data_IF_539439422470
#
_entry.id   IF_539439422470
#
_cell.length_a   1.000
_cell.length_b   1.000
_cell.length_c   1.000
_cell.angle_alpha   90.00
_cell.angle_beta   90.00
_cell.angle_gamma   90.00
#
_symmetry.space_group_name_H-M   'P 1'
#
loop_
_entity.id
_entity.type
_entity.pdbx_description
1 polymer ?
#
# COMPACT_ATOMS: atom_id res chain seq x y z
N UNK A 1 6.24 17.45 -73.22
CA UNK A 1 7.00 17.23 -72.30
C UNK A 1 6.39 16.29 -70.83
N UNK A 2 7.07 14.90 -70.57
CA UNK A 2 6.24 14.40 -70.11
C UNK A 2 6.94 14.80 -68.59
N UNK A 3 6.29 14.95 -67.61
CA UNK A 3 6.96 15.29 -66.16
C UNK A 3 6.67 13.34 -65.37
N UNK A 4 8.07 13.02 -65.37
CA UNK A 4 8.19 11.91 -64.58
C UNK A 4 8.27 12.10 -63.03
N UNK A 5 7.49 11.76 -62.57
CA UNK A 5 7.43 12.02 -60.85
C UNK A 5 8.17 10.85 -59.96
N UNK A 6 9.20 11.29 -59.34
CA UNK A 6 10.25 10.62 -59.17
C UNK A 6 9.30 10.01 -57.72
N UNK A 7 9.10 8.40 -57.39
CA UNK A 7 8.80 8.12 -55.85
C UNK A 7 10.03 8.52 -55.42
N UNK A 8 9.87 8.83 -54.15
CA UNK A 8 10.83 9.20 -53.12
C UNK A 8 11.18 7.91 -52.20
N UNK A 9 11.64 6.70 -51.90
CA UNK A 9 11.43 5.87 -51.49
C UNK A 9 11.48 5.43 -49.88
N UNK A 10 10.30 5.72 -49.21
CA UNK A 10 10.04 5.90 -47.41
C UNK A 10 11.33 4.74 -47.12
N UNK A 11 12.49 5.04 -47.24
CA UNK A 11 13.21 4.16 -45.88
C UNK A 11 12.32 3.88 -44.81
N UNK A 12 12.07 2.44 -44.37
CA UNK A 12 11.41 2.02 -43.31
C UNK A 12 12.39 1.68 -42.18
N UNK A 13 13.35 2.25 -41.59
CA UNK A 13 14.02 2.31 -40.52
C UNK A 13 13.75 0.99 -39.57
N UNK A 14 13.84 -0.19 -39.61
CA UNK A 14 13.60 -1.46 -38.77
C UNK A 14 13.94 -1.33 -37.28
N UNK A 15 15.26 -0.65 -37.39
CA UNK A 15 16.01 0.28 -35.86
C UNK A 15 15.21 0.97 -35.05
N UNK A 16 14.44 2.04 -35.74
CA UNK A 16 13.66 2.38 -34.80
C UNK A 16 12.64 1.78 -33.96
N UNK A 17 12.01 0.59 -34.33
CA UNK A 17 11.15 -0.21 -33.87
C UNK A 17 11.77 -1.09 -32.77
N UNK A 18 13.17 -1.57 -33.13
CA UNK A 18 13.89 -2.58 -32.14
C UNK A 18 13.76 -1.99 -30.62
N UNK A 19 12.96 -2.37 -30.11
CA UNK A 19 12.98 -2.66 -28.66
C UNK A 19 14.48 -2.22 -28.21
N UNK A 20 14.64 -0.91 -27.48
CA UNK A 20 16.15 -0.84 -27.00
C UNK A 20 16.21 -1.29 -25.89
N UNK A 21 17.48 -2.06 -25.62
CA UNK A 21 17.63 -3.39 -24.29
C UNK A 21 17.37 -2.36 -23.03
N UNK A 22 18.58 -1.52 -23.38
CA UNK A 22 17.88 -0.30 -21.88
C UNK A 22 16.72 0.75 -21.92
N UNK A 23 16.16 0.73 -21.37
CA UNK A 23 15.52 1.81 -21.01
C UNK A 23 15.62 2.68 -19.37
N UNK A 24 15.65 4.06 -19.67
CA UNK A 24 15.69 5.05 -18.28
C UNK A 24 14.36 5.91 -18.09
N UNK A 25 13.97 5.58 -17.28
CA UNK A 25 12.59 6.70 -16.96
C UNK A 25 12.92 7.02 -15.43
N UNK A 26 12.19 7.74 -14.77
CA UNK A 26 11.71 8.16 -13.61
C UNK A 26 10.67 9.43 -12.92
N UNK A 27 10.82 9.66 -11.76
CA UNK A 27 10.21 10.45 -11.72
C UNK A 27 10.95 11.47 -11.05
N UNK A 28 9.97 12.76 -10.57
CA UNK A 28 10.42 13.87 -9.68
C UNK A 28 9.27 14.63 -9.42
N UNK A 29 9.42 14.62 -7.86
CA UNK A 29 8.30 15.41 -7.13
C UNK A 29 8.15 16.17 -6.00
N UNK A 30 7.48 17.09 -5.99
CA UNK A 30 7.36 18.21 -5.14
C UNK A 30 5.84 18.26 -4.56
N UNK A 31 5.70 17.76 -3.07
CA UNK A 31 4.81 17.40 -2.42
C UNK A 31 4.68 18.63 -1.20
N UNK A 32 4.29 19.50 -1.25
CA UNK A 32 3.84 20.66 0.05
C UNK A 32 2.51 19.78 0.28
N UNK A 33 2.48 19.48 2.20
CA UNK A 33 1.12 19.11 3.08
C UNK A 33 1.03 19.71 4.09
N UNK A 34 -0.04 20.46 4.44
CA UNK A 34 -0.79 21.34 5.36
C UNK A 34 -1.40 21.14 6.01
N UNK A 35 -1.54 20.75 7.72
CA UNK A 35 -2.45 19.92 8.41
C UNK A 35 -2.75 20.85 8.96
N UNK A 36 -4.01 20.65 9.47
CA UNK A 36 -4.77 21.23 10.51
C UNK A 36 -5.00 20.48 12.01
N UNK A 37 -4.04 20.72 12.79
CA UNK A 37 -4.39 19.99 13.93
C UNK A 37 -5.22 19.36 14.64
N UNK A 38 -6.10 18.31 15.24
CA UNK A 38 -6.88 17.97 16.20
C UNK A 38 -6.43 18.43 17.66
N UNK A 39 -6.18 19.44 18.11
CA UNK A 39 -5.91 20.17 19.44
C UNK A 39 -6.46 19.38 20.34
N UNK A 40 -7.25 18.52 20.18
CA UNK A 40 -8.53 18.23 21.48
C UNK A 40 -7.80 16.36 21.13
N UNK A 41 -7.54 15.85 20.33
CA UNK A 41 -7.44 14.24 20.40
C UNK A 41 -6.09 13.69 21.10
N UNK A 42 -6.14 12.81 21.50
CA UNK A 42 -5.49 12.24 22.87
C UNK A 42 -4.08 12.15 22.13
N UNK A 43 -3.99 11.62 20.83
CA UNK A 43 -2.57 11.85 20.09
C UNK A 43 -1.64 13.13 19.72
N UNK A 44 -2.77 13.87 19.38
CA UNK A 44 -1.70 15.27 19.88
C UNK A 44 -1.62 15.67 20.69
N UNK A 45 -2.20 16.00 21.77
CA UNK A 45 -1.91 15.68 23.25
C UNK A 45 -0.51 14.83 24.22
N UNK A 46 -1.00 13.38 23.43
CA UNK A 46 0.59 12.77 23.81
C UNK A 46 1.63 12.99 22.96
N UNK A 47 1.81 13.38 21.68
CA UNK A 47 3.01 14.02 21.18
C UNK A 47 3.60 15.05 21.63
N UNK A 48 2.54 15.96 21.90
CA UNK A 48 3.09 17.28 22.52
C UNK A 48 3.12 17.92 23.81
N UNK A 49 2.94 17.11 25.00
CA UNK A 49 2.72 17.22 26.26
C UNK A 49 3.52 17.59 26.89
N UNK A 50 4.48 18.08 26.68
CA UNK A 50 6.21 18.77 27.27
C UNK A 50 6.13 19.72 26.19
N UNK A 51 5.29 20.47 25.20
CA UNK A 51 5.38 21.89 24.31
C UNK A 51 4.31 22.58 25.35
N UNK A 52 4.97 23.89 25.40
CA UNK A 52 4.12 25.08 26.03
C UNK A 52 3.37 26.07 24.91
N UNK A 53 4.27 26.01 23.14
CA UNK A 53 3.50 26.18 22.35
C UNK A 53 3.50 25.38 21.15
N UNK A 54 2.21 24.96 20.64
CA UNK A 54 2.00 23.80 19.46
C UNK A 54 1.27 25.02 18.43
N UNK A 55 1.43 24.50 17.10
CA UNK A 55 1.21 25.54 16.22
C UNK A 55 -0.87 25.34 15.46
N UNK A 56 -0.87 26.20 15.07
CA UNK A 56 -2.12 26.14 14.34
C UNK A 56 -2.22 25.64 12.96
N UNK A 57 -1.04 25.76 12.32
CA UNK A 57 -0.89 24.48 11.25
C UNK A 57 0.61 24.15 11.53
N UNK A 58 0.34 22.79 10.38
CA UNK A 58 1.67 22.16 10.60
C UNK A 58 1.85 21.51 9.22
N UNK A 59 3.45 22.25 8.35
CA UNK A 59 3.36 22.55 7.22
C UNK A 59 5.02 21.54 6.60
N UNK A 60 4.81 20.76 5.83
CA UNK A 60 5.87 19.77 5.45
C UNK A 60 6.26 19.69 4.02
N UNK A 61 7.12 19.57 3.74
CA UNK A 61 7.69 19.69 1.71
C UNK A 61 8.72 18.20 1.77
N UNK A 62 8.07 17.73 0.62
CA UNK A 62 9.10 16.45 0.67
C UNK A 62 9.07 16.91 -0.47
N UNK A 63 10.63 17.03 -1.28
CA UNK A 63 11.51 16.29 -2.77
C UNK A 63 11.49 14.92 -2.74
N UNK A 64 10.92 14.05 -3.66
CA UNK A 64 11.13 12.93 -4.47
C UNK A 64 12.00 12.49 -5.50
N UNK A 65 13.37 12.42 -5.67
CA UNK A 65 13.01 11.73 -6.94
C UNK A 65 13.41 10.24 -7.01
N UNK A 66 12.73 9.35 -8.04
CA UNK A 66 12.64 7.96 -7.81
C UNK A 66 13.07 7.47 -9.70
N UNK A 67 14.02 7.17 -10.04
CA UNK A 67 14.68 6.80 -10.93
C UNK A 67 14.37 5.35 -11.63
N UNK A 68 14.11 5.02 -12.42
CA UNK A 68 14.19 3.34 -12.87
C UNK A 68 14.86 3.12 -14.00
N UNK A 69 15.66 1.95 -14.17
CA UNK A 69 16.11 1.74 -14.75
C UNK A 69 15.61 -0.12 -15.35
N UNK A 70 15.35 -0.57 -16.47
CA UNK A 70 15.24 -1.69 -17.10
C UNK A 70 16.78 -2.07 -18.05
N UNK A 71 16.71 -3.05 -18.21
CA UNK A 71 17.47 -3.93 -18.95
C UNK A 71 16.93 -5.27 -19.35
N UNK A 72 16.40 -5.74 -20.96
CA UNK A 72 15.80 -6.74 -21.20
C UNK A 72 16.92 -7.34 -22.51
N UNK A 73 17.33 -8.58 -22.59
CA UNK A 73 17.91 -8.95 -23.72
C UNK A 73 18.17 -10.41 -23.32
N UNK A 74 17.63 -11.57 -24.58
CA UNK A 74 17.78 -12.93 -24.99
C UNK A 74 17.33 -13.77 -23.35
N UNK A 75 16.11 -13.23 -22.88
CA UNK A 75 15.54 -14.11 -21.71
C UNK A 75 16.05 -13.75 -19.97
N UNK A 76 16.89 -12.32 -20.35
CA UNK A 76 17.65 -11.91 -18.96
C UNK A 76 16.63 -10.45 -18.99
N UNK A 77 15.90 -9.89 -18.02
CA UNK A 77 15.81 -8.85 -17.75
C UNK A 77 16.12 -8.52 -16.56
N UNK A 78 16.74 -7.04 -16.09
CA UNK A 78 17.37 -6.30 -15.15
C UNK A 78 16.09 -5.62 -14.87
N UNK A 79 16.21 -5.24 -13.72
CA UNK A 79 14.99 -3.86 -13.05
C UNK A 79 15.94 -3.20 -11.77
N UNK A 80 15.81 -1.78 -12.03
CA UNK A 80 16.49 -1.39 -10.76
C UNK A 80 15.20 -0.26 -10.69
N UNK A 81 14.62 0.30 -9.48
CA UNK A 81 13.96 1.07 -8.91
C UNK A 81 14.17 2.00 -7.33
N UNK A 82 14.90 3.30 -7.58
CA UNK A 82 14.84 3.21 -6.18
C UNK A 82 14.14 4.75 -5.81
N UNK A 83 14.15 5.09 -4.97
CA UNK A 83 13.78 6.43 -4.11
C UNK A 83 14.77 7.77 -3.08
N UNK A 84 14.63 8.70 -3.80
CA UNK A 84 15.70 9.78 -2.81
C UNK A 84 14.38 10.87 -2.14
N UNK A 85 14.41 10.68 -1.25
CA UNK A 85 13.43 11.59 -0.51
C UNK A 85 14.36 13.10 0.42
N UNK A 86 13.92 14.33 0.06
CA UNK A 86 14.10 15.26 1.01
C UNK A 86 12.95 15.51 1.73
N UNK A 87 12.78 15.86 2.86
CA UNK A 87 11.56 16.47 3.81
C UNK A 87 12.13 17.50 4.62
N UNK A 88 11.43 18.11 4.80
CA UNK A 88 11.50 19.47 5.69
C UNK A 88 10.31 19.51 6.76
N UNK A 89 10.35 19.46 7.56
CA UNK A 89 9.11 20.14 8.62
C UNK A 89 9.29 20.77 9.32
N UNK A 90 8.42 22.42 9.05
CA UNK A 90 8.93 23.53 9.22
C UNK A 90 8.55 23.78 11.28
N UNK A 91 7.87 23.05 11.84
CA UNK A 91 7.58 23.66 12.77
C UNK A 91 8.57 22.87 13.75
N UNK A 92 8.99 21.49 13.52
CA UNK A 92 10.34 20.70 14.06
C UNK A 92 11.79 21.50 13.41
N UNK A 93 11.14 22.02 12.56
CA UNK A 93 12.61 22.63 11.98
C UNK A 93 13.68 21.55 11.71
N UNK A 94 13.34 20.67 11.43
CA UNK A 94 14.04 19.09 10.76
C UNK A 94 14.32 18.88 9.27
N UNK A 95 15.35 18.55 8.92
CA UNK A 95 15.68 17.89 7.57
C UNK A 95 15.87 16.51 7.21
N UNK A 96 15.18 15.55 7.31
CA UNK A 96 15.83 14.36 6.71
C UNK A 96 15.47 14.09 5.10
N UNK A 97 16.75 13.57 5.10
CA UNK A 97 17.57 12.99 4.34
C UNK A 97 17.46 11.48 4.20
N UNK A 98 16.71 10.70 3.09
CA UNK A 98 16.55 9.07 3.20
C UNK A 98 16.83 8.97 1.24
N UNK A 99 17.52 7.83 1.19
CA UNK A 99 17.81 7.29 -0.12
C UNK A 99 17.31 5.34 0.10
N UNK A 100 16.07 5.27 -0.56
CA UNK A 100 15.97 3.71 -1.06
C UNK A 100 15.80 2.83 -1.62
N UNK A 101 16.87 2.14 -2.18
CA UNK A 101 16.54 0.88 -3.07
C UNK A 101 15.00 -0.13 -2.77
N UNK A 102 13.87 0.86 -3.99
CA UNK A 102 12.67 -0.34 -3.43
C UNK A 102 12.91 -1.42 -4.31
N UNK A 103 13.47 -2.00 -5.53
CA UNK A 103 13.48 -3.16 -6.60
C UNK A 103 14.44 -3.21 -6.74
N UNK A 104 15.40 -4.22 -6.72
CA UNK A 104 16.62 -4.56 -7.80
C UNK A 104 16.78 -5.87 -7.85
N UNK A 105 16.48 -6.55 -9.31
CA UNK A 105 16.52 -7.70 -9.60
C UNK A 105 16.76 -7.86 -10.84
N UNK A 106 17.02 -9.36 -10.81
CA UNK A 106 17.33 -10.35 -12.52
C UNK A 106 16.78 -11.12 -12.28
N UNK A 107 15.75 -11.43 -13.67
CA UNK A 107 15.07 -11.86 -13.95
C UNK A 107 15.57 -13.06 -15.10
N UNK A 108 15.80 -14.45 -15.08
CA UNK A 108 16.24 -14.67 -16.52
C UNK A 108 15.00 -16.13 -16.55
N UNK A 109 14.31 -16.03 -18.03
CA UNK A 109 13.24 -16.91 -18.47
C UNK A 109 14.05 -18.23 -19.15
N UNK A 110 14.11 -19.47 -18.34
CA UNK A 110 14.91 -20.31 -19.40
C UNK A 110 13.82 -21.03 -20.55
N UNK A 111 12.37 -20.57 -20.31
CA UNK A 111 11.52 -20.70 -21.38
C UNK A 111 10.61 -19.94 -21.18
N UNK A 112 9.28 -20.36 -22.21
CA UNK A 112 8.00 -19.08 -21.85
C UNK A 112 7.74 -19.96 -20.84
N UNK A 113 7.55 -20.97 -19.93
CA UNK A 113 7.28 -21.17 -18.75
C UNK A 113 7.64 -21.43 -17.81
N UNK A 114 8.86 -20.97 -17.82
CA UNK A 114 9.67 -21.25 -16.10
C UNK A 114 10.48 -19.80 -16.09
N UNK A 115 10.38 -19.43 -15.26
CA UNK A 115 11.49 -18.40 -14.75
C UNK A 115 12.21 -18.16 -13.31
N UNK A 116 13.31 -17.60 -13.19
CA UNK A 116 14.12 -17.59 -11.92
C UNK A 116 14.39 -15.72 -11.77
N UNK A 117 14.04 -15.56 -10.68
CA UNK A 117 14.41 -14.32 -10.11
C UNK A 117 15.14 -14.20 -8.80
N UNK A 118 15.96 -13.55 -9.04
CA UNK A 118 17.13 -12.95 -7.74
C UNK A 118 17.40 -11.53 -7.75
N UNK A 119 16.77 -11.56 -6.26
CA UNK A 119 17.36 -9.70 -5.85
C UNK A 119 16.00 -8.91 -5.23
N UNK A 120 16.20 -7.75 -5.44
CA UNK A 120 14.92 -7.51 -4.23
C UNK A 120 13.11 -6.73 -4.99
N UNK A 121 12.59 -7.43 -5.06
CA UNK A 121 11.15 -7.67 -5.37
C UNK A 121 9.86 -7.24 -4.32
N UNK A 122 9.10 -6.52 -5.19
CA UNK A 122 7.62 -6.53 -4.07
C UNK A 122 7.06 -7.06 -4.91
N UNK A 123 6.49 -7.81 -3.88
CA UNK A 123 4.96 -9.15 -4.54
C UNK A 123 3.75 -8.49 -4.24
N UNK A 124 3.72 -7.69 -5.53
CA UNK A 124 2.14 -7.67 -5.30
C UNK A 124 0.96 -8.59 -5.72
N UNK A 125 0.60 -9.14 -4.72
CA UNK A 125 -0.23 -10.43 -3.75
C UNK A 125 -1.23 -10.22 -3.76
N UNK A 126 -2.55 -11.06 -3.96
CA UNK A 126 -3.81 -10.34 -3.66
C UNK A 126 -4.76 -9.84 -4.26
N UNK A 127 -6.25 -9.38 -4.23
CA UNK A 127 -7.12 -9.01 -4.94
C UNK A 127 -7.55 -7.42 -4.72
N UNK A 128 -7.51 -7.41 -2.96
CA UNK A 128 -8.18 -5.98 -2.38
C UNK A 128 -7.50 -4.89 -2.52
N UNK A 129 -8.32 -3.76 -2.83
CA UNK A 129 -8.13 -2.62 -3.21
C UNK A 129 -7.34 -1.80 -2.40
N UNK A 130 -7.52 -1.50 -0.95
CA UNK A 130 -6.96 -1.12 0.02
C UNK A 130 -5.84 -2.09 1.04
N UNK A 131 -6.58 -3.20 1.29
CA UNK A 131 -5.97 -4.20 2.22
C UNK A 131 -5.54 -5.41 1.63
N UNK A 132 -4.79 -6.37 1.81
CA UNK A 132 -4.46 -7.44 0.98
C UNK A 132 -4.09 -8.33 2.49
N UNK A 133 -4.95 -9.36 3.27
CA UNK A 133 -4.88 -10.21 3.96
C UNK A 133 -3.28 -11.64 3.32
N UNK A 134 -3.68 -11.55 2.39
CA UNK A 134 -2.83 -12.54 1.61
C UNK A 134 -1.60 -12.28 0.93
N UNK A 135 -1.15 -10.86 1.05
CA UNK A 135 0.43 -10.24 0.84
C UNK A 135 1.14 -10.92 1.48
N UNK A 136 1.62 -11.93 1.35
CA UNK A 136 2.34 -12.56 2.84
C UNK A 136 3.50 -12.38 2.16
N UNK A 137 4.29 -12.26 1.25
CA UNK A 137 5.33 -11.95 0.43
C UNK A 137 5.78 -10.48 0.07
N UNK A 138 4.60 -9.83 0.07
CA UNK A 138 4.35 -8.41 0.06
C UNK A 138 4.04 -7.44 0.66
N UNK A 139 4.20 -6.01 0.82
CA UNK A 139 3.63 -4.97 1.65
C UNK A 139 2.50 -4.85 1.50
N UNK A 140 1.64 -4.43 2.91
CA UNK A 140 0.59 -3.88 2.69
C UNK A 140 0.43 -2.53 2.23
N UNK A 141 -1.05 -2.27 1.23
CA UNK A 141 -1.22 -0.61 0.64
C UNK A 141 -1.03 0.07 1.53
N UNK A 142 -0.87 1.42 1.15
CA UNK A 142 -0.94 2.62 1.39
C UNK A 142 -2.45 2.80 1.77
N UNK A 143 -3.46 3.23 1.96
CA UNK A 143 -4.58 4.10 2.05
C UNK A 143 -4.75 5.11 1.61
N UNK A 144 -3.78 6.22 2.03
CA UNK A 144 -3.92 7.52 1.48
C UNK A 144 -3.10 7.61 0.35
N UNK A 145 -2.42 6.39 -0.59
CA UNK A 145 -1.76 6.47 -1.75
C UNK A 145 -1.74 4.43 -2.07
N UNK A 146 -2.30 4.15 -2.64
CA UNK A 146 -2.61 2.54 -2.76
C UNK A 146 -1.54 2.21 -4.26
N UNK A 147 -1.54 2.93 -4.72
CA UNK A 147 -0.42 3.36 -5.99
C UNK A 147 0.85 3.63 -5.73
N UNK A 148 1.42 4.00 -4.39
CA UNK A 148 2.64 4.15 -4.12
C UNK A 148 3.81 2.71 -4.29
N UNK A 149 4.87 2.86 -4.88
CA UNK A 149 5.82 2.22 -4.87
C UNK A 149 6.45 2.00 -3.48
N UNK A 150 6.19 0.59 -3.25
CA UNK A 150 6.81 -0.06 -1.70
C UNK A 150 8.17 -0.48 -2.12
N UNK A 151 8.84 -0.28 -0.71
CA UNK A 151 10.18 -1.49 -0.70
C UNK A 151 9.61 -3.20 -0.75
N UNK A 152 10.46 -3.78 -1.59
CA UNK A 152 10.56 -5.39 -2.04
C UNK A 152 11.53 -5.66 -0.54
N UNK A 153 11.40 -7.02 -1.25
CA UNK A 153 12.11 -7.65 -0.01
C UNK A 153 13.40 -8.24 -0.90
N UNK A 154 14.42 -8.26 -0.50
CA UNK A 154 15.94 -9.50 -1.18
C UNK A 154 15.08 -10.94 -0.89
N UNK A 155 15.11 -11.30 -2.07
CA UNK A 155 14.80 -12.89 -2.71
C UNK A 155 15.43 -13.99 -3.76
N UNK A 156 14.54 -14.89 -3.58
CA UNK A 156 14.87 -15.53 -4.87
C UNK A 156 13.39 -16.36 -5.30
N UNK A 157 13.01 -16.51 -6.50
CA UNK A 157 11.99 -16.90 -6.82
C UNK A 157 11.60 -17.58 -7.94
N UNK A 158 11.31 -18.96 -8.02
CA UNK A 158 11.24 -19.71 -9.52
C UNK A 158 9.28 -19.45 -9.65
N UNK A 159 9.28 -19.01 -10.88
CA UNK A 159 8.07 -19.12 -11.72
C UNK A 159 7.66 -20.08 -12.25
N UNK A 160 6.44 -21.15 -12.69
CA UNK A 160 6.22 -21.80 -13.69
C UNK A 160 4.52 -21.34 -13.71
N UNK A 161 4.30 -21.29 -15.91
CA UNK A 161 3.23 -20.90 -15.90
C UNK A 161 2.31 -21.32 -17.34
N UNK A 162 1.63 -21.81 -17.09
CA UNK A 162 1.01 -22.83 -18.12
C UNK A 162 -0.57 -22.18 -18.42
N UNK A 163 -0.64 -21.80 -19.88
CA UNK A 163 -1.74 -21.52 -20.58
C UNK A 163 -2.34 -23.07 -20.97
N UNK A 164 -3.22 -23.10 -21.39
CA UNK A 164 -4.53 -24.04 -21.37
C UNK A 164 -5.45 -23.85 -22.51
N UNK A 165 -5.52 -24.38 -24.02
CA UNK A 165 -6.57 -24.16 -24.65
C UNK A 165 -8.09 -24.81 -24.08
N UNK A 166 -8.17 -25.04 -23.05
CA UNK A 166 -9.47 -25.84 -22.02
C UNK A 166 -9.97 -24.58 -22.11
N UNK A 167 -11.69 -24.75 -22.61
CA UNK A 167 -12.87 -24.03 -21.96
C UNK A 167 -13.23 -23.45 -20.47
N UNK A 168 -12.51 -24.68 -19.18
CA UNK A 168 -12.97 -24.56 -17.74
C UNK A 168 -11.43 -23.93 -17.26
N UNK A 169 -10.46 -24.81 -17.17
CA UNK A 169 -8.94 -24.32 -16.66
C UNK A 169 -8.23 -23.54 -18.02
N UNK A 170 -8.03 -22.02 -17.72
CA UNK A 170 -7.69 -21.09 -19.07
C UNK A 170 -5.87 -20.88 -18.75
N UNK A 171 -5.57 -20.97 -17.39
CA UNK A 171 -4.15 -20.62 -16.68
C UNK A 171 -3.50 -21.35 -15.93
N UNK A 172 -2.90 -21.71 -15.71
CA UNK A 172 -2.14 -22.27 -13.81
C UNK A 172 -0.92 -21.19 -13.88
N UNK A 173 -0.77 -20.95 -12.76
CA UNK A 173 0.45 -20.40 -12.66
C UNK A 173 1.22 -20.71 -11.08
N UNK A 174 2.36 -21.26 -10.85
CA UNK A 174 2.86 -21.42 -9.59
C UNK A 174 3.98 -20.63 -9.63
N UNK A 175 4.05 -19.64 -8.07
CA UNK A 175 5.62 -19.48 -8.05
C UNK A 175 5.96 -19.24 -6.75
N UNK A 176 6.71 -19.86 -6.76
CA UNK A 176 7.93 -20.35 -4.92
C UNK A 176 8.69 -19.52 -4.97
N UNK A 177 8.64 -18.98 -3.49
CA UNK A 177 9.97 -17.50 -3.23
C UNK A 177 10.28 -18.05 -1.71
N UNK A 178 11.90 -17.40 -1.50
CA UNK A 178 12.81 -17.61 -0.34
C UNK A 178 12.63 -16.50 0.08
N UNK A 179 12.42 -15.96 1.38
CA UNK A 179 12.79 -14.81 1.55
C UNK A 179 13.68 -14.74 2.81
N UNK A 180 15.28 -14.80 2.40
CA UNK A 180 16.11 -14.82 4.01
C UNK A 180 15.87 -13.45 4.66
N UNK A 181 15.86 -13.87 6.27
CA UNK A 181 15.97 -12.50 7.42
C UNK A 181 17.07 -12.92 8.03
N UNK A 182 17.88 -11.91 7.90
CA UNK A 182 19.15 -12.14 8.92
C UNK A 182 19.72 -11.22 9.13
N UNK A 183 20.09 -10.88 10.12
CA UNK A 183 21.07 -9.31 10.94
C UNK A 183 20.22 -7.80 10.50
N UNK A 184 20.44 -7.28 9.22
CA UNK A 184 19.94 -6.12 8.72
C UNK A 184 19.32 -6.67 7.34
N UNK A 185 19.23 -7.99 6.62
CA UNK A 185 18.43 -7.93 5.64
C UNK A 185 17.67 -8.70 5.63
N UNK A 186 16.02 -7.49 5.47
CA UNK A 186 15.07 -7.92 5.43
C UNK A 186 14.25 -7.99 6.95
N UNK A 187 15.22 -7.42 7.76
CA UNK A 187 14.70 -7.39 9.13
C UNK A 187 13.55 -7.17 9.67
N UNK A 188 12.59 -6.38 9.14
CA UNK A 188 11.40 -5.59 8.63
C UNK A 188 10.30 -6.77 8.41
N UNK A 189 10.40 -7.69 7.86
CA UNK A 189 9.65 -8.99 7.23
C UNK A 189 9.44 -9.74 8.68
N UNK A 190 10.29 -10.08 9.97
CA UNK A 190 9.16 -10.97 10.95
C UNK A 190 10.64 -10.53 11.88
N UNK A 191 10.38 -11.51 12.96
CA UNK A 191 11.05 -11.51 14.11
C UNK A 191 12.82 -12.82 14.22
N UNK A 192 13.53 -12.34 14.85
CA UNK A 192 14.69 -13.27 14.19
C UNK A 192 15.20 -13.68 13.11
N UNK A 193 16.38 -13.95 13.17
CA UNK A 193 17.17 -15.13 12.36
C UNK A 193 16.28 -16.18 11.34
N UNK A 194 15.71 -16.15 10.47
CA UNK A 194 15.19 -17.30 9.98
C UNK A 194 14.89 -17.27 8.19
N UNK A 195 14.38 -18.54 7.39
CA UNK A 195 14.11 -18.26 6.50
C UNK A 195 12.69 -18.66 6.26
N UNK A 196 11.96 -17.92 5.19
CA UNK A 196 10.51 -18.07 4.86
C UNK A 196 10.33 -18.40 3.44
N UNK A 197 9.61 -19.32 3.46
CA UNK A 197 9.31 -20.11 2.33
C UNK A 197 7.82 -19.78 1.86
N UNK A 198 7.60 -19.45 0.64
CA UNK A 198 6.17 -19.23 0.02
C UNK A 198 5.91 -20.07 -0.78
N UNK A 199 4.64 -20.04 -1.34
CA UNK A 199 3.65 -20.71 -2.35
C UNK A 199 2.52 -19.67 -2.64
N UNK A 200 2.63 -19.39 -3.85
CA UNK A 200 1.23 -18.94 -4.52
C UNK A 200 0.79 -20.07 -5.65
N UNK A 201 -0.54 -20.34 -5.71
CA UNK A 201 -0.96 -21.12 -6.69
C UNK A 201 -1.61 -20.23 -7.50
N UNK A 202 -1.91 -20.00 -8.91
CA UNK A 202 -2.99 -19.11 -9.21
C UNK A 202 -3.66 -20.01 -10.48
N UNK A 203 -4.96 -20.06 -10.32
CA UNK A 203 -5.87 -20.51 -11.21
C UNK A 203 -6.78 -19.85 -12.20
N UNK A 204 -7.21 -20.04 -13.67
CA UNK A 204 -7.97 -19.02 -13.93
C UNK A 204 -8.89 -20.28 -14.40
N UNK A 205 -10.17 -20.27 -13.64
CA UNK A 205 -11.32 -21.39 -13.96
C UNK A 205 -12.49 -20.70 -14.30
N UNK A 206 -12.67 -21.06 -15.94
CA UNK A 206 -13.75 -20.02 -16.45
C UNK A 206 -13.40 -18.72 -16.07
N UNK A 207 -14.31 -17.79 -15.89
CA UNK A 207 -14.01 -16.12 -15.64
C UNK A 207 -13.36 -15.74 -13.81
N UNK A 208 -13.05 -16.87 -13.62
CA UNK A 208 -12.61 -16.69 -12.30
C UNK A 208 -11.30 -16.92 -11.94
N UNK A 209 -10.55 -15.87 -11.34
CA UNK A 209 -9.21 -16.07 -11.03
C UNK A 209 -9.34 -16.72 -9.20
N UNK A 210 -8.40 -17.55 -9.19
CA UNK A 210 -8.53 -18.31 -7.76
C UNK A 210 -7.01 -18.23 -7.62
N UNK A 211 -6.62 -17.56 -6.27
CA UNK A 211 -4.50 -17.77 -5.66
C UNK A 211 -5.51 -18.77 -4.47
N UNK A 212 -3.79 -19.88 -4.42
CA UNK A 212 -3.81 -20.42 -2.99
C UNK A 212 -2.14 -19.84 -2.78
N UNK A 213 -2.73 -19.35 -1.12
CA UNK A 213 -1.17 -18.74 -0.72
C UNK A 213 -1.23 -19.41 0.33
N UNK A 214 0.05 -20.08 0.88
CA UNK A 214 0.84 -20.98 2.09
C UNK A 214 2.03 -19.84 2.14
N UNK A 215 2.84 -19.79 3.68
CA UNK A 215 4.03 -19.72 4.09
C UNK A 215 4.27 -20.12 5.15
N UNK A 216 5.52 -20.74 5.60
CA UNK A 216 6.05 -21.47 6.57
C UNK A 216 7.79 -20.96 6.56
N UNK A 217 8.09 -20.94 8.36
CA UNK A 217 9.14 -20.74 8.33
C UNK A 217 9.83 -21.92 9.04
N UNK A 218 11.49 -21.87 9.14
CA UNK A 218 11.60 -23.18 9.50
C UNK A 218 11.93 -23.25 11.33
N UNK A 219 10.70 -22.54 11.83
CA UNK A 219 9.97 -22.69 13.42
C UNK A 219 8.90 -23.01 12.97
N UNK A 220 8.52 -23.25 12.15
CA UNK A 220 7.07 -23.93 11.61
C UNK A 220 5.71 -22.39 11.86
N UNK A 221 6.33 -21.49 12.15
CA UNK A 221 5.53 -20.59 11.72
C UNK A 221 4.44 -20.25 10.91
N UNK A 222 3.65 -20.52 10.14
CA UNK A 222 2.74 -20.56 8.76
C UNK A 222 1.52 -19.84 9.08
N UNK A 223 1.21 -19.77 7.48
CA UNK A 223 0.25 -19.07 7.51
C UNK A 223 -0.64 -19.44 6.19
N UNK A 224 -1.94 -19.29 5.79
CA UNK A 224 -2.51 -20.26 4.59
C UNK A 224 -3.83 -19.01 4.64
N UNK A 225 -3.93 -18.41 2.83
CA UNK A 225 -4.73 -18.06 2.80
C UNK A 225 -5.40 -18.58 0.77
N UNK A 226 -6.62 -17.19 0.54
CA UNK A 226 -6.99 -17.49 -0.49
C UNK A 226 -7.10 -16.15 -0.92
N UNK A 227 -7.37 -16.03 -1.96
CA UNK A 227 -7.87 -14.77 -3.14
C UNK A 227 -8.84 -15.16 -4.27
N UNK A 228 -10.26 -14.87 -4.05
CA UNK A 228 -11.01 -15.06 -5.44
C UNK A 228 -11.07 -13.73 -5.95
N UNK A 229 -11.20 -13.11 -7.46
CA UNK A 229 -12.17 -12.74 -8.17
C UNK A 229 -12.62 -12.72 -9.63
N UNK A 230 -14.19 -12.79 -9.71
CA UNK A 230 -15.19 -13.28 -10.18
C UNK A 230 -15.60 -12.29 -11.20
N UNK A 231 -15.22 -11.79 -12.33
CA UNK A 231 -15.89 -10.58 -13.08
C UNK A 231 -17.70 -11.40 -13.39
N UNK A 232 -18.30 -10.53 -13.13
CA UNK A 232 -20.06 -10.93 -12.95
C UNK A 232 -20.39 -10.83 -14.12
N UNK A 233 -20.34 -9.43 -14.85
CA UNK A 233 -19.82 -8.45 -15.62
C UNK A 233 -19.33 -8.50 -16.46
N UNK A 234 -19.19 -7.56 -17.68
CA UNK A 234 -17.76 -6.99 -18.27
C UNK A 234 -17.49 -5.44 -17.12
N UNK A 235 -18.27 -5.41 -16.55
CA UNK A 235 -17.76 -4.14 -15.85
C UNK A 235 -18.54 -4.05 -14.43
N UNK A 236 -18.72 -5.39 -13.86
CA UNK A 236 -18.86 -5.49 -12.65
C UNK A 236 -18.01 -6.82 -12.03
N UNK A 237 -16.80 -6.98 -11.45
CA UNK A 237 -16.48 -7.82 -10.48
C UNK A 237 -16.86 -7.66 -8.49
N UNK A 238 -16.43 -8.97 -8.40
CA UNK A 238 -16.74 -9.17 -6.70
C UNK A 238 -15.65 -10.17 -6.89
N UNK A 239 -14.89 -9.83 -5.63
CA UNK A 239 -13.42 -10.20 -4.77
C UNK A 239 -13.82 -10.61 -3.64
N UNK A 240 -12.90 -11.84 -3.35
CA UNK A 240 -12.84 -11.73 -1.92
C UNK A 240 -11.30 -12.40 -1.44
N UNK A 241 -10.52 -11.99 -0.29
CA UNK A 241 -9.39 -12.82 0.25
C UNK A 241 -9.87 -13.19 1.70
N UNK A 242 -8.92 -14.40 2.02
CA UNK A 242 -9.18 -15.24 3.89
C UNK A 242 -7.90 -15.44 3.60
N UNK A 243 -6.80 -15.29 5.23
CA UNK A 243 -5.98 -15.53 5.92
C UNK A 243 -6.24 -16.11 6.99
N UNK A 244 -5.63 -17.16 7.60
CA UNK A 244 -5.43 -17.55 8.47
C UNK A 244 -4.10 -17.46 8.89
N UNK A 245 -3.74 -17.15 10.40
CA UNK A 245 -3.33 -16.76 11.33
C UNK A 245 -2.60 -17.71 12.28
N UNK A 246 -2.26 -18.33 12.83
CA UNK A 246 -2.46 -19.79 14.01
C UNK A 246 -1.79 -18.60 15.00
N UNK A 247 -0.71 -17.65 14.84
CA UNK A 247 -0.35 -16.85 15.90
C UNK A 247 0.09 -15.81 15.22
N UNK A 248 -0.37 -15.01 15.93
CA UNK A 248 -0.39 -13.39 15.99
C UNK A 248 -0.08 -12.94 17.37
N UNK A 249 1.39 -11.89 17.16
CA UNK A 249 1.09 -10.79 18.40
C UNK A 249 0.14 -9.55 18.62
N UNK A 250 -0.32 -8.92 19.30
CA UNK A 250 -0.54 -7.64 19.26
C UNK A 250 -0.25 -6.78 20.51
N UNK A 251 -0.05 -5.08 20.45
CA UNK A 251 0.25 -4.78 22.01
C UNK A 251 -1.59 -4.53 22.24
N UNK A 252 -1.42 -4.74 23.76
CA UNK A 252 -2.48 -4.54 24.26
C UNK A 252 -1.48 -3.44 25.70
N UNK A 253 -3.40 -2.52 25.60
CA UNK A 253 -2.88 -2.10 27.15
C UNK A 253 -3.84 -2.67 28.24
N UNK A 254 -3.92 -3.18 29.13
CA UNK A 254 -5.03 -3.18 30.23
C UNK A 254 -5.14 -1.57 30.74
N UNK A 255 -6.31 -1.25 31.76
CA UNK A 255 -6.47 -0.05 32.50
C UNK A 255 -5.09 -0.02 33.33
N UNK A 256 -4.82 1.44 33.23
CA UNK A 256 -3.42 1.81 34.28
C UNK A 256 -2.28 0.60 34.47
N UNK A 257 -1.97 -0.14 33.23
CA UNK A 257 -0.85 -0.89 33.40
C UNK A 257 0.35 -0.58 31.85
N UNK A 258 1.21 -1.30 31.92
CA UNK A 258 1.90 -0.64 30.41
C UNK A 258 1.37 -1.57 29.65
N UNK A 259 2.23 -1.28 28.12
CA UNK A 259 1.50 -2.07 27.03
C UNK A 259 2.07 -3.25 27.44
N UNK A 260 1.68 -4.02 26.70
CA UNK A 260 2.05 -5.51 26.52
C UNK A 260 2.07 -6.55 25.14
N UNK A 261 2.90 -7.45 25.10
CA UNK A 261 2.61 -7.99 23.72
C UNK A 261 1.53 -9.12 24.24
N UNK A 262 0.82 -9.37 23.47
CA UNK A 262 -0.07 -10.67 23.73
C UNK A 262 -0.36 -11.33 22.88
N UNK A 263 -0.10 -12.61 22.83
CA UNK A 263 -0.41 -14.00 21.44
C UNK A 263 -2.56 -13.85 21.09
N UNK A 264 -2.63 -13.71 20.01
CA UNK A 264 -3.72 -14.19 19.49
C UNK A 264 -3.70 -15.63 19.17
N UNK A 265 -4.38 -16.42 19.11
CA UNK A 265 -4.25 -17.89 18.59
C UNK A 265 -5.28 -17.69 17.62
N UNK A 266 -5.12 -18.83 16.03
CA UNK A 266 -6.18 -19.05 15.35
C UNK A 266 -7.00 -17.67 14.81
N UNK A 267 -6.21 -16.58 14.69
CA UNK A 267 -6.79 -15.27 13.74
C UNK A 267 -7.31 -15.28 12.97
N UNK A 268 -7.91 -14.68 11.96
CA UNK A 268 -8.70 -14.66 10.69
C UNK A 268 -8.61 -12.95 10.19
N UNK A 269 -8.20 -13.06 8.75
CA UNK A 269 -8.28 -11.86 8.25
C UNK A 269 -8.88 -12.08 6.93
N UNK A 270 -9.91 -11.03 6.46
CA UNK A 270 -10.50 -11.20 5.36
C UNK A 270 -10.95 -10.17 5.23
N UNK A 271 -11.24 -9.95 3.35
CA UNK A 271 -12.11 -8.93 2.51
C UNK A 271 -13.09 -9.73 1.57
N UNK A 272 -13.95 -8.97 2.09
CA UNK A 272 -14.98 -8.73 0.41
C UNK A 272 -15.61 -7.73 -0.04
N UNK A 273 -14.96 -7.58 -1.44
CA UNK A 273 -15.03 -6.50 -2.10
C UNK A 273 -15.89 -6.47 -2.97
N UNK A 274 -15.94 -5.62 -4.30
CA UNK A 274 -16.78 -5.52 -5.28
C UNK A 274 -15.87 -3.93 -5.96
N UNK A 275 -15.99 -4.29 -7.31
CA UNK A 275 -15.93 -3.09 -8.52
C UNK A 275 -16.53 -2.90 -9.34
N UNK A 276 -16.81 -1.83 -9.82
CA UNK A 276 -18.09 -1.14 -10.69
C UNK A 276 -18.19 -0.19 -11.46
N UNK A 277 -17.97 -0.36 -12.64
CA UNK A 277 -18.05 0.63 -13.84
C UNK A 277 -19.42 0.91 -14.12
N UNK A 278 -19.76 2.19 -14.31
CA UNK A 278 -20.83 2.78 -14.06
C UNK A 278 -20.88 3.20 -15.85
N UNK A 279 -22.34 3.29 -16.54
CA UNK A 279 -22.26 3.68 -18.05
C UNK A 279 -21.65 4.69 -18.05
N UNK A 280 -21.74 6.12 -17.22
CA UNK A 280 -21.28 7.16 -17.26
C UNK A 280 -20.16 7.63 -16.70
N UNK A 281 -18.79 6.18 -17.36
CA UNK A 281 -17.30 5.80 -16.73
C UNK A 281 -16.86 6.34 -15.64
N UNK A 282 -17.93 6.29 -14.31
CA UNK A 282 -17.43 6.22 -12.97
C UNK A 282 -17.25 5.11 -12.76
N UNK A 283 -15.61 4.88 -12.22
CA UNK A 283 -15.65 3.72 -10.85
C UNK A 283 -16.20 3.58 -9.66
N UNK A 284 -16.67 2.55 -9.13
CA UNK A 284 -16.93 2.18 -7.86
C UNK A 284 -16.35 1.38 -7.30
N UNK A 285 -15.67 1.32 -5.73
CA UNK A 285 -14.84 0.16 -5.38
C UNK A 285 -15.85 0.26 -3.64
N UNK A 286 -16.14 -0.94 -3.45
CA UNK A 286 -16.79 -1.05 -1.92
C UNK A 286 -16.39 -2.52 -1.66
N UNK A 287 -15.61 -2.46 -0.13
CA UNK A 287 -14.51 -3.35 0.26
C UNK A 287 -15.31 -3.41 1.76
N UNK A 288 -15.67 -4.41 2.53
CA UNK A 288 -16.04 -5.12 3.57
C UNK A 288 -14.34 -5.88 4.47
N UNK A 289 -13.58 -5.11 5.43
CA UNK A 289 -12.30 -5.97 5.75
C UNK A 289 -12.79 -6.41 7.28
N UNK A 290 -12.20 -7.24 7.45
CA UNK A 290 -11.80 -7.46 8.57
C UNK A 290 -10.59 -8.27 8.95
N UNK A 291 -10.08 -7.67 10.09
CA UNK A 291 -8.86 -7.41 10.44
C UNK A 291 -8.65 -8.38 11.68
N UNK A 292 -8.89 -9.16 11.89
CA UNK A 292 -9.01 -10.21 12.83
C UNK A 292 -7.76 -9.79 13.84
N UNK A 293 -6.70 -9.93 13.31
CA UNK A 293 -5.50 -9.22 14.44
C UNK A 293 -5.35 -7.72 15.33
N UNK A 294 -6.38 -6.81 14.67
CA UNK A 294 -7.09 -5.38 15.15
C UNK A 294 -7.70 -5.46 16.10
N UNK A 295 -7.60 -4.29 17.76
CA UNK A 295 -7.58 -4.48 18.55
C UNK A 295 -9.81 -4.47 18.34
N UNK A 296 -10.14 -4.82 19.58
CA UNK A 296 -12.13 -5.18 19.43
C UNK A 296 -12.31 -3.70 20.22
N UNK A 297 -13.03 -3.82 20.41
CA UNK A 297 -13.72 -2.61 20.99
C UNK A 297 -13.40 -2.05 21.87
N UNK A 298 -13.38 -3.40 23.02
CA UNK A 298 -13.05 -3.21 24.48
C UNK A 298 -11.47 -2.97 24.68
N UNK A 299 -10.86 -3.40 24.02
CA UNK A 299 -9.28 -3.00 23.70
C UNK A 299 -8.86 -1.76 23.24
N UNK A 300 -9.76 -1.20 22.40
CA UNK A 300 -9.76 -0.33 22.08
C UNK A 300 -9.78 1.03 23.30
N UNK A 301 -10.98 0.77 23.89
CA UNK A 301 -11.65 1.55 25.11
C UNK A 301 -11.07 1.89 26.15
N UNK A 302 -9.75 0.64 27.04
CA UNK A 302 -9.18 0.65 27.41
C UNK A 302 -7.80 1.46 27.51
N UNK A 303 -7.41 1.33 25.92
CA UNK A 303 -6.30 2.19 25.52
C UNK A 303 -6.82 3.65 25.81
N UNK A 304 -7.86 4.35 24.97
CA UNK A 304 -8.34 5.36 25.28
C UNK A 304 -8.38 6.19 26.75
N UNK A 305 -8.92 5.01 27.51
CA UNK A 305 -9.28 5.56 29.10
C UNK A 305 -7.65 5.65 29.70
N UNK A 306 -7.21 4.74 29.39
CA UNK A 306 -5.55 4.69 29.89
C UNK A 306 -4.61 5.61 29.31
N UNK A 307 -4.71 6.07 28.08
CA UNK A 307 -4.08 7.41 27.71
C UNK A 307 -4.72 8.85 28.22
N UNK A 308 -5.89 8.93 28.47
CA UNK A 308 -6.31 9.88 29.17
C UNK A 308 -6.48 10.37 30.85
N UNK A 309 -6.05 8.93 31.70
CA UNK A 309 -5.55 9.15 32.92
C UNK A 309 -4.07 9.43 32.55
N UNK A 310 -3.28 8.99 32.32
CA UNK A 310 -1.79 8.94 32.28
C UNK A 310 -1.45 10.87 31.75
N UNK A 311 -2.31 10.87 30.56
CA UNK A 311 -2.46 12.36 30.49
C UNK A 311 -2.88 13.34 31.67
N UNK A 312 -3.51 13.11 32.26
CA UNK A 312 -4.58 13.91 33.97
C UNK A 312 -3.73 13.77 34.89
N UNK A 313 -2.55 12.26 35.14
CA UNK A 313 -2.04 12.53 36.17
C UNK A 313 -0.66 13.12 35.81
N UNK A 314 -0.78 13.72 34.75
CA UNK A 314 0.72 14.33 33.83
C UNK A 314 1.75 13.48 34.30
N UNK A 315 2.18 12.34 34.76
CA UNK A 315 2.97 11.65 34.77
C UNK A 315 4.17 11.65 33.28
N UNK A 316 4.89 12.36 33.31
CA UNK A 316 5.63 12.15 32.12
C UNK A 316 6.56 11.19 31.38
N UNK A 317 6.81 9.86 32.19
CA UNK A 317 7.15 9.09 32.27
C UNK A 317 6.37 7.65 31.53
N UNK A 318 5.00 7.85 32.36
CA UNK A 318 3.86 7.65 31.51
C UNK A 318 3.34 7.41 30.32
N UNK A 319 3.34 9.22 30.09
CA UNK A 319 3.11 9.75 28.81
C UNK A 319 3.95 9.25 27.73
N UNK A 320 5.42 9.07 27.74
CA UNK A 320 6.20 8.75 26.78
C UNK A 320 6.25 7.83 26.66
N UNK A 321 5.98 6.75 27.73
CA UNK A 321 5.64 5.48 27.20
C UNK A 321 4.30 5.21 26.44
N UNK A 322 3.50 5.53 26.25
CA UNK A 322 2.45 5.66 25.91
C UNK A 322 2.18 6.02 24.21
N UNK A 323 2.94 7.54 24.80
CA UNK A 323 3.48 8.22 23.08
C UNK A 323 3.68 7.29 22.64
N UNK A 324 5.10 6.69 22.86
CA UNK A 324 6.44 6.27 21.62
C UNK A 324 5.19 4.56 21.30
N UNK A 325 4.67 3.86 22.36
CA UNK A 325 3.41 2.57 21.95
C UNK A 325 2.68 2.97 21.09
N UNK A 326 1.76 4.02 21.06
CA UNK A 326 1.02 4.82 20.33
C UNK A 326 1.65 4.59 18.69
N UNK A 327 2.38 5.87 18.95
CA UNK A 327 3.17 6.31 17.39
C UNK A 327 4.68 5.02 16.82
N UNK A 328 4.57 4.02 17.49
CA UNK A 328 5.24 2.79 16.66
C UNK A 328 4.49 1.76 16.53
N UNK A 329 3.30 1.57 17.40
CA UNK A 329 2.40 0.25 17.23
C UNK A 329 0.98 0.41 16.66
N UNK A 330 0.49 1.09 17.49
CA UNK A 330 -1.11 1.66 17.22
C UNK A 330 -1.51 2.73 16.51
N UNK A 331 -0.62 3.25 15.84
CA UNK A 331 -0.88 5.12 14.80
C UNK A 331 -0.55 4.06 13.55
N UNK A 332 -1.08 2.87 13.26
CA UNK A 332 -1.73 2.38 12.10
C UNK A 332 -3.03 3.02 11.24
N UNK A 333 -2.80 2.22 10.11
CA UNK A 333 -4.05 2.75 9.25
C UNK A 333 -5.52 1.36 9.26
N UNK A 334 -5.27 0.28 10.09
CA UNK A 334 -6.22 -0.24 10.56
C UNK A 334 -5.98 -1.29 11.73
N UNK A 335 -6.39 0.08 12.73
CA UNK A 335 -5.95 -0.72 14.68
C UNK A 335 -6.93 -1.76 15.10
N UNK A 336 -8.27 -1.55 14.22
CA UNK A 336 -9.55 -2.27 14.94
C UNK A 336 -10.02 -3.43 13.91
N UNK A 337 -10.85 -3.96 14.43
CA UNK A 337 -10.95 -5.25 13.40
C UNK A 337 -12.19 -4.85 12.26
N UNK A 338 -12.96 -3.88 12.01
CA UNK A 338 -14.00 -3.95 11.40
C UNK A 338 -13.96 -2.19 10.53
N UNK A 339 -13.78 -2.62 9.19
CA UNK A 339 -13.94 -1.53 8.25
C UNK A 339 -14.69 -1.48 6.88
N UNK A 340 -15.49 -0.27 6.84
CA UNK A 340 -15.77 -0.39 5.13
C UNK A 340 -15.28 0.81 4.40
N UNK A 341 -14.46 0.65 3.24
CA UNK A 341 -14.30 1.06 2.58
C UNK A 341 -15.34 1.34 1.11
N UNK A 342 -15.13 2.87 0.69
CA UNK A 342 -15.66 3.23 -0.28
C UNK A 342 -14.37 3.96 -0.96
N UNK A 343 -14.56 3.55 -2.05
CA UNK A 343 -14.14 4.90 -3.59
C UNK A 343 -15.02 5.00 -4.51
N UNK A 344 -15.02 6.32 -4.90
CA UNK A 344 -15.40 6.70 -6.39
C UNK A 344 -14.25 7.54 -6.99
N UNK A 345 -13.95 7.23 -8.40
CA UNK A 345 -13.44 7.73 -9.70
C UNK A 345 -14.25 7.94 -10.57
N UNK A 346 -13.91 9.29 -11.12
CA UNK A 346 -14.58 9.80 -11.76
C UNK A 346 -14.14 10.39 -13.21
N UNK A 347 -13.23 9.70 -14.31
CA UNK A 347 -12.40 10.34 -15.13
C UNK A 347 -13.47 11.34 -16.09
N UNK A 348 -12.74 12.97 -16.15
CA UNK A 348 -13.18 13.42 -17.23
C UNK A 348 -14.64 13.78 -16.77
N UNK A 349 -15.50 14.20 -15.69
CA UNK A 349 -16.13 14.73 -15.34
C UNK A 349 -17.19 15.98 -16.12
N UNK A 350 -18.12 16.08 -16.55
CA UNK A 350 -18.73 17.10 -17.17
C UNK A 350 -18.06 17.59 -18.36
N UNK A 351 -17.44 16.52 -18.94
CA UNK A 351 -15.94 17.26 -20.51
C UNK A 351 -15.27 17.80 -19.71
N UNK A 352 -14.79 17.95 -18.57
CA UNK A 352 -13.30 18.51 -18.16
C UNK A 352 -12.16 17.65 -18.28
N UNK A 353 -11.70 17.96 -19.27
CA UNK A 353 -10.52 16.85 -20.11
C UNK A 353 -9.34 16.97 -19.17
N UNK A 354 -8.79 15.24 -18.99
CA UNK A 354 -7.44 15.47 -18.34
C UNK A 354 -7.63 15.16 -16.48
N UNK A 355 -8.95 15.55 -16.21
CA UNK A 355 -9.22 15.58 -14.82
C UNK A 355 -9.91 14.48 -14.30
N UNK A 356 -9.09 14.17 -13.25
CA UNK A 356 -10.35 12.73 -12.62
C UNK A 356 -10.22 13.03 -11.14
N UNK A 357 -11.26 13.04 -10.36
CA UNK A 357 -11.34 13.44 -9.33
C UNK A 357 -11.82 12.01 -8.98
N UNK A 358 -11.69 12.00 -7.18
CA UNK A 358 -11.79 10.32 -6.67
C UNK A 358 -12.68 10.98 -5.21
N UNK A 359 -13.63 10.19 -5.02
CA UNK A 359 -14.02 10.58 -3.59
C UNK A 359 -13.82 9.08 -2.75
N UNK A 360 -13.68 9.14 -1.87
CA UNK A 360 -12.89 8.24 -0.81
C UNK A 360 -13.13 7.91 0.89
N UNK A 361 -13.69 6.74 1.18
CA UNK A 361 -13.83 7.11 3.12
C UNK A 361 -13.88 5.64 3.47
N UNK A 362 -12.74 5.58 4.52
CA UNK A 362 -12.65 4.47 5.17
C UNK A 362 -13.39 4.51 6.62
N UNK A 363 -13.88 3.97 6.46
CA UNK A 363 -15.46 3.85 7.86
C UNK A 363 -14.88 2.96 8.93
N UNK A 364 -14.86 3.43 10.31
CA UNK A 364 -14.58 2.26 11.23
C UNK A 364 -15.77 1.62 11.84
N UNK A 365 -16.53 0.88 11.39
CA UNK A 365 -17.54 0.30 11.88
C UNK A 365 -17.80 0.06 13.18
N UNK A 366 -16.54 0.12 14.20
CA UNK A 366 -17.24 -0.13 15.57
C UNK A 366 -17.63 1.24 16.51
N UNK A 367 -16.76 1.60 15.98
CA UNK A 367 -16.61 3.02 16.60
C UNK A 367 -17.52 4.46 15.70
N UNK A 368 -17.80 4.01 14.51
CA UNK A 368 -18.11 4.94 13.83
C UNK A 368 -17.45 6.27 13.37
N UNK A 369 -16.28 6.14 13.47
CA UNK A 369 -15.34 7.54 13.42
C UNK A 369 -15.14 7.12 11.78
N UNK A 370 -14.53 7.73 10.88
CA UNK A 370 -14.05 7.73 9.60
C UNK A 370 -12.82 8.63 9.56
N UNK A 371 -12.15 8.45 8.07
CA UNK A 371 -11.41 9.05 7.09
C UNK A 371 -12.05 9.29 6.09
N UNK A 372 -12.16 10.53 5.58
CA UNK A 372 -13.20 10.73 4.38
C UNK A 372 -11.80 11.29 3.29
N UNK A 373 -11.64 11.23 1.90
CA UNK A 373 -11.15 11.92 1.29
C UNK A 373 -11.56 12.74 -0.11
N UNK A 374 -10.89 13.83 -0.62
CA UNK A 374 -11.26 14.36 -1.95
C UNK A 374 -9.23 13.70 -2.84
N UNK A 375 -9.34 13.47 -4.23
CA UNK A 375 -8.33 13.23 -4.46
C UNK A 375 -8.68 13.39 -5.85
N UNK A 376 -7.79 15.01 -6.48
CA UNK A 376 -7.88 15.31 -7.47
C UNK A 376 -6.96 15.73 -8.74
N UNK A 377 -6.93 14.93 -9.51
CA UNK A 377 -5.85 14.81 -10.48
C UNK A 377 -6.16 15.33 -11.87
N UNK A 378 -4.82 15.82 -12.63
CA UNK A 378 -4.77 16.79 -13.61
C UNK A 378 -3.54 16.53 -14.47
N UNK A 379 -3.97 15.93 -15.65
CA UNK A 379 -2.81 15.33 -16.45
C UNK A 379 -3.00 16.05 -17.52
N UNK A 380 -3.04 17.65 -18.10
CA UNK A 380 -3.10 18.00 -19.46
C UNK A 380 -1.73 17.98 -19.71
N UNK A 381 -0.72 17.78 -19.39
CA UNK A 381 0.73 18.08 -19.82
C UNK A 381 1.29 16.75 -20.34
N UNK A 382 1.95 16.52 -21.04
CA UNK A 382 2.23 14.97 -21.33
C UNK A 382 3.27 14.53 -20.33
N UNK A 383 4.07 15.26 -19.28
CA UNK A 383 5.43 14.80 -18.97
C UNK A 383 4.77 15.41 -17.21
N UNK A 384 3.72 16.04 -17.35
CA UNK A 384 3.31 16.91 -15.76
C UNK A 384 1.95 15.96 -15.63
N UNK A 385 2.28 15.40 -14.23
CA UNK A 385 0.74 15.48 -13.33
C UNK A 385 0.58 16.33 -11.98
N UNK A 386 -0.24 17.54 -11.63
CA UNK A 386 -0.70 18.01 -10.94
C UNK A 386 -1.67 17.25 -10.32
N UNK A 387 -1.61 16.92 -8.51
CA UNK A 387 -2.42 16.40 -8.05
C UNK A 387 -3.01 16.64 -6.59
N UNK A 388 -4.00 17.25 -6.55
CA UNK A 388 -4.36 17.71 -5.12
C UNK A 388 -5.12 16.82 -4.61
N UNK A 389 -4.76 16.88 -3.18
CA UNK A 389 -5.86 15.77 -2.18
C UNK A 389 -6.01 16.12 -0.54
N UNK A 390 -7.68 16.36 -0.29
CA UNK A 390 -8.05 16.58 0.76
C UNK A 390 -8.16 15.55 1.95
N UNK A 391 -7.68 15.43 2.97
CA UNK A 391 -8.04 14.32 3.88
C UNK A 391 -8.53 14.68 5.03
N UNK A 392 -9.46 14.61 5.42
CA UNK A 392 -10.13 14.69 6.57
C UNK A 392 -10.70 13.36 8.25
N UNK A 393 -10.48 13.47 9.23
CA UNK A 393 -10.52 12.61 10.22
C UNK A 393 -11.75 13.09 10.85
N UNK A 394 -12.50 12.30 10.93
CA UNK A 394 -13.79 12.43 11.77
C UNK A 394 -14.26 11.32 12.80
N UNK A 395 -14.44 11.69 14.24
CA UNK A 395 -15.05 10.84 15.14
C UNK A 395 -14.71 12.00 16.37
N UNK A 396 -15.19 10.62 17.73
CA UNK A 396 -14.90 11.40 19.14
C UNK A 396 -13.59 11.30 19.11
N UNK A 397 -13.14 11.99 20.53
CA UNK A 397 -11.74 11.64 20.70
C UNK A 397 -11.71 10.66 21.15
N UNK A 398 -12.21 9.76 21.83
CA UNK A 398 -11.80 8.12 21.76
C UNK A 398 -12.76 6.99 20.78
N UNK A 399 -12.40 7.60 20.00
CA UNK A 399 -12.57 6.91 18.71
C UNK A 399 -11.42 6.79 17.58
N UNK A 400 -11.28 5.87 16.71
CA UNK A 400 -9.52 5.73 15.76
C UNK A 400 -9.17 6.60 15.48
N UNK A 401 -10.35 7.26 14.52
CA UNK A 401 -9.76 8.81 13.15
C UNK A 401 -10.01 9.83 14.45
N UNK A 402 -11.16 10.26 15.45
CA UNK A 402 -10.87 11.48 15.83
C UNK A 402 -9.73 11.00 16.86
N UNK A 403 -9.05 10.49 17.53
CA UNK A 403 -8.39 10.22 17.99
C UNK A 403 -6.90 10.64 17.49
N UNK A 404 -6.67 10.66 16.42
CA UNK A 404 -5.55 11.11 15.61
C UNK A 404 -4.75 12.59 15.35
N UNK A 405 -3.64 13.03 15.21
CA UNK A 405 -3.37 14.20 15.09
C UNK A 405 -3.26 15.51 14.14
N UNK A 406 -4.40 14.92 13.10
CA UNK A 406 -4.65 15.54 12.14
C UNK A 406 -6.42 15.64 12.33
N UNK A 407 -7.38 16.71 11.64
CA UNK A 407 -8.48 17.05 11.60
C UNK A 407 -8.48 17.33 10.19
N UNK A 408 -7.84 17.66 9.22
CA UNK A 408 -7.72 18.20 7.61
C UNK A 408 -6.28 18.14 7.55
N UNK A 409 -5.78 17.21 6.50
CA UNK A 409 -4.77 17.60 5.62
C UNK A 409 -5.14 17.73 3.98
N UNK A 410 -4.36 18.79 3.83
CA UNK A 410 -4.10 19.32 2.33
C UNK A 410 -2.45 18.93 1.71
N UNK A 411 -2.88 18.10 0.65
CA UNK A 411 -1.79 17.80 -0.33
C UNK A 411 -1.38 17.91 -1.43
N UNK A 412 -0.23 19.02 -1.89
CA UNK A 412 -0.49 19.30 -3.36
C UNK A 412 0.77 18.58 -3.73
N UNK A 413 0.68 18.03 -5.22
CA UNK A 413 1.58 17.21 -5.50
C UNK A 413 1.80 17.40 -6.97
N UNK A 414 3.13 17.93 -7.13
CA UNK A 414 3.19 18.07 -8.82
C UNK A 414 4.77 16.96 -9.17
N UNK A 415 4.25 16.43 -10.26
CA UNK A 415 5.06 15.43 -10.51
C UNK A 415 5.71 14.93 -11.94
N UNK A 416 6.81 15.32 -12.09
CA UNK A 416 7.32 15.43 -13.63
C UNK A 416 8.10 13.73 -13.68
N UNK A 417 7.47 13.20 -14.86
CA UNK A 417 8.29 12.31 -16.00
C UNK A 417 9.14 12.18 -17.05
N UNK A 418 10.63 11.33 -16.81
CA UNK A 418 11.55 11.76 -18.03
C UNK A 418 11.83 10.26 -18.34
#
# INVERSE_FOLDING_TARGET
MASTVFSQGYDFDVSEFEKKPLEFSGTIEFQPSFIIPEKKSLSWNLKYFDKNNTPNLLDNYLLLLAPIVKFEKKGLSLYGASDSRISYNNFENDWVFNICLLEGYGRYEFNPRWSILLGKKLYKWGKGYIYNPVSYAGRQKDVNNVDVSLEGYYSVSVEYVKSFSLDVLKNLSQETVIIPVYKKLNDDYGTGDRHWFFSRTYFLIVNTDYELFFNMSEQFDYRIGMAIAHNVLTNWEIHGEFSFLPEVEKILIAENSYPEPHIVNNAIQSIIGTRYLSPFNATFYLEYIYNGAGLNNQEMQDWYISAQNVLEAQNRQAINIMSKEWFLNLNRQFVMKHYLYFKMQYPEPFYFLYFTPSLYCLFNVVDKSFLGGLDMNYKRFDAVNLNMKLIWLYGKTNSEFGSKISELKIELNVKYFF
#
